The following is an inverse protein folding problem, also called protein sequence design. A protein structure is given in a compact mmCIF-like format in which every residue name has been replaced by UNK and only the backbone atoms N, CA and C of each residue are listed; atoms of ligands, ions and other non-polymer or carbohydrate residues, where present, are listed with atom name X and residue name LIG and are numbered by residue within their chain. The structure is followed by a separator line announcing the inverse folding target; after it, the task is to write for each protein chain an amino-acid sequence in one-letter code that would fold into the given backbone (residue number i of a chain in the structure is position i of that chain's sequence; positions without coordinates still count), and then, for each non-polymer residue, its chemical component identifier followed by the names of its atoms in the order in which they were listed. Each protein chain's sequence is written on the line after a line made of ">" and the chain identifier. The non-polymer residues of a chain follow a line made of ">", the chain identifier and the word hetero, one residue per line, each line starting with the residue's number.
data_IF_790134878995
#
_entry.id   IF_790134878995
#
_cell.length_a   1.000
_cell.length_b   1.000
_cell.length_c   1.000
_cell.angle_alpha   90.00
_cell.angle_beta   90.00
_cell.angle_gamma   90.00
#
_symmetry.space_group_name_H-M   'P 1'
#
loop_
_entity.id
_entity.type
_entity.pdbx_description
1 polymer ?
#
# COMPACT_ATOMS: atom_id res chain seq x y z
N UNK A 1 9.94 -2.33 2.06
CA UNK A 1 9.71 -3.82 1.33
C UNK A 1 9.17 -4.94 2.14
N UNK A 2 8.07 -5.57 2.57
CA UNK A 2 8.19 -7.04 3.20
C UNK A 2 9.13 -8.06 3.14
N UNK A 3 10.10 -8.17 3.59
CA UNK A 3 11.10 -9.24 3.14
C UNK A 3 10.58 -10.88 2.67
N UNK A 4 9.37 -11.31 3.32
CA UNK A 4 8.60 -12.55 2.52
C UNK A 4 7.77 -13.02 1.87
N UNK A 5 6.99 -11.18 1.03
CA UNK A 5 5.98 -11.53 0.13
C UNK A 5 4.93 -12.17 1.04
N UNK A 6 4.75 -11.91 2.15
CA UNK A 6 3.70 -12.64 2.87
C UNK A 6 2.40 -11.64 2.67
N UNK A 7 0.60 -12.44 2.43
CA UNK A 7 -0.09 -11.55 2.73
C UNK A 7 -0.56 -11.06 4.22
N UNK A 8 -1.15 -9.87 4.71
CA UNK A 8 -1.96 -9.06 5.59
C UNK A 8 -2.76 -9.77 5.82
N UNK A 9 -3.67 -10.82 6.26
CA UNK A 9 -5.35 -10.64 6.69
C UNK A 9 -4.84 -9.39 8.20
N UNK A 10 -6.42 -8.60 7.36
CA UNK A 10 -6.63 -7.43 8.03
C UNK A 10 -8.05 -7.63 8.41
N UNK A 11 -8.35 -7.57 9.72
CA UNK A 11 -9.60 -7.86 10.22
C UNK A 11 -10.88 -6.72 9.45
N UNK A 12 -12.15 -6.77 9.12
CA UNK A 12 -13.44 -6.09 8.88
C UNK A 12 -12.87 -4.56 9.66
N UNK A 13 -13.56 -3.31 9.58
CA UNK A 13 -13.15 -2.37 10.91
C UNK A 13 -12.18 -2.05 10.95
N UNK A 14 -11.00 -3.15 10.57
CA UNK A 14 -9.29 -2.30 11.26
C UNK A 14 -8.73 -2.17 10.71
N UNK A 15 -8.82 -0.80 10.91
CA UNK A 15 -7.07 0.36 9.81
C UNK A 15 -5.89 -0.51 9.62
N UNK A 16 -5.50 -0.88 8.58
CA UNK A 16 -4.15 -1.19 8.25
C UNK A 16 -3.78 0.61 7.63
N UNK A 17 -2.49 0.85 8.53
CA UNK A 17 -1.22 2.01 7.79
C UNK A 17 -0.28 1.58 7.45
N UNK A 18 0.33 1.40 6.63
CA UNK A 18 1.66 1.19 5.78
C UNK A 18 2.25 2.21 4.82
N UNK A 19 3.72 2.24 4.85
CA UNK A 19 4.71 2.66 4.45
C UNK A 19 5.30 1.89 3.18
N UNK A 20 4.89 2.82 1.84
CA UNK A 20 5.42 2.35 0.36
C UNK A 20 7.09 3.27 0.43
N UNK A 21 7.67 2.72 -0.08
CA UNK A 21 8.78 3.15 -0.48
C UNK A 21 9.23 2.68 -2.03
N UNK A 22 9.73 3.62 -2.68
CA UNK A 22 10.36 3.32 -3.98
C UNK A 22 11.34 3.93 -4.48
N UNK A 23 12.55 3.41 -5.41
CA UNK A 23 14.18 4.31 -5.59
C UNK A 23 13.97 4.43 -6.96
N UNK A 24 13.95 5.68 -7.75
CA UNK A 24 14.94 5.50 -8.55
C UNK A 24 16.46 5.52 -8.59
N UNK A 25 16.81 5.06 -9.71
CA UNK A 25 18.24 4.88 -9.66
C UNK A 25 18.70 5.63 -10.94
N UNK A 26 18.34 6.50 -11.62
CA UNK A 26 18.62 7.54 -12.44
C UNK A 26 18.57 9.09 -12.03
N UNK A 27 20.03 9.85 -11.62
CA UNK A 27 19.91 10.94 -11.52
C UNK A 27 19.18 12.09 -12.15
N UNK A 28 18.19 12.64 -11.96
CA UNK A 28 17.42 13.55 -12.91
C UNK A 28 15.73 13.32 -12.35
N UNK A 29 15.91 11.88 -12.35
CA UNK A 29 14.16 10.93 -12.49
C UNK A 29 13.68 11.29 -11.01
N UNK A 30 12.34 11.57 -11.17
CA UNK A 30 11.73 12.16 -9.79
C UNK A 30 10.21 10.89 -10.14
N UNK A 31 9.75 10.73 -8.98
CA UNK A 31 8.39 9.57 -8.94
C UNK A 31 7.72 11.07 -8.89
N UNK A 32 6.78 11.54 -9.42
CA UNK A 32 5.48 12.57 -9.17
C UNK A 32 3.99 11.80 -8.79
N UNK A 33 3.92 10.54 -8.98
CA UNK A 33 2.71 9.71 -8.62
C UNK A 33 3.01 8.52 -8.14
N UNK A 34 2.25 8.03 -7.24
CA UNK A 34 1.74 6.71 -7.09
C UNK A 34 0.57 5.84 -7.61
N UNK A 35 -0.09 5.26 -8.52
CA UNK A 35 -1.42 4.57 -8.60
C UNK A 35 -1.94 3.38 -7.91
N UNK A 36 -2.77 3.30 -7.34
CA UNK A 36 -3.41 2.50 -6.34
C UNK A 36 -4.93 1.79 -7.15
N UNK A 37 -5.00 0.53 -7.32
CA UNK A 37 -6.19 0.12 -7.75
C UNK A 37 -7.49 -0.20 -7.03
N UNK A 38 -6.59 -1.44 -6.19
CA UNK A 38 -6.71 -2.37 -5.26
C UNK A 38 -6.29 -2.51 -3.68
N UNK A 39 -6.91 -2.88 -2.68
CA UNK A 39 -8.81 -2.87 -2.80
C UNK A 39 -9.35 -1.55 -2.50
N UNK A 40 -10.98 -1.40 -2.66
CA UNK A 40 -11.36 -0.52 -2.80
C UNK A 40 -11.51 0.73 -1.58
N UNK A 41 -11.76 1.88 -1.54
CA UNK A 41 -11.40 2.90 -0.39
C UNK A 41 -10.01 3.13 0.34
N UNK A 42 -8.77 2.31 -0.49
CA UNK A 42 -7.59 2.66 -0.08
C UNK A 42 -7.45 3.96 -0.52
N UNK A 43 -6.47 4.64 0.52
CA UNK A 43 -6.30 5.86 0.67
C UNK A 43 -4.87 5.78 0.61
N UNK A 44 -4.26 7.45 0.30
CA UNK A 44 -2.53 7.31 0.12
C UNK A 44 -2.44 9.05 -0.25
N UNK A 45 -1.07 9.17 1.47
CA UNK A 45 -0.71 10.57 1.31
C UNK A 45 -0.13 11.13 -0.56
N UNK A 46 0.07 12.48 -0.68
CA UNK A 46 0.88 12.49 -1.63
C UNK A 46 2.25 12.05 -1.70
N UNK A 47 3.13 11.84 -2.77
CA UNK A 47 4.40 11.61 -2.71
C UNK A 47 5.38 12.28 -2.05
N UNK A 48 6.42 11.83 -1.17
CA UNK A 48 7.16 12.64 -0.72
C UNK A 48 8.44 12.10 -0.94
N UNK A 49 9.91 12.93 -1.23
CA UNK A 49 10.98 12.50 -0.79
C UNK A 49 11.83 12.14 0.42
N UNK A 50 12.70 11.07 0.24
CA UNK A 50 13.23 10.55 1.34
C UNK A 50 14.29 11.42 1.62
N UNK A 51 14.64 12.74 2.24
CA UNK A 51 15.95 13.16 2.79
C UNK A 51 15.88 14.66 1.80
N UNK A 52 16.83 15.82 1.48
CA UNK A 52 16.31 16.98 1.53
C UNK A 52 17.31 17.80 0.09
N UNK A 53 18.21 16.69 -0.25
CA UNK A 53 18.97 17.30 -1.52
C UNK A 53 19.19 15.59 -2.65
N UNK A 54 18.46 16.28 -3.79
CA UNK A 54 18.42 15.25 -4.82
C UNK A 54 18.13 13.89 -4.71
N UNK A 55 16.68 13.75 -3.88
CA UNK A 55 16.08 12.33 -3.63
C UNK A 55 16.33 11.29 -4.78
N UNK A 56 16.42 10.18 -4.42
CA UNK A 56 15.94 9.14 -5.17
C UNK A 56 15.31 8.03 -4.57
N UNK A 57 15.27 8.29 -3.11
CA UNK A 57 13.91 7.50 -3.08
C UNK A 57 12.68 8.30 -2.31
N UNK A 58 11.45 7.67 -2.92
CA UNK A 58 10.57 8.53 -2.36
C UNK A 58 9.18 7.32 -2.01
N UNK A 59 8.33 8.10 -0.81
CA UNK A 59 7.33 7.62 0.05
C UNK A 59 6.36 7.82 0.03
N UNK A 60 5.07 7.06 0.28
CA UNK A 60 3.63 7.64 -0.24
C UNK A 60 3.38 6.25 1.75
N UNK A 61 2.27 6.77 2.64
CA UNK A 61 1.57 6.55 3.12
C UNK A 61 0.20 5.92 2.75
N UNK A 62 -0.01 4.35 2.62
CA UNK A 62 -1.36 3.66 2.50
C UNK A 62 -2.10 3.75 3.80
N UNK A 63 -3.29 4.21 3.67
CA UNK A 63 -4.03 3.37 4.76
C UNK A 63 -5.46 2.66 3.99
N UNK A 64 -5.88 1.70 4.68
CA UNK A 64 -6.96 1.53 4.20
C UNK A 64 -8.03 0.38 5.87
N UNK A 65 -8.99 0.42 5.48
CA UNK A 65 -9.81 -0.32 6.74
C UNK A 65 -11.01 -1.12 5.60
N UNK A 66 -10.96 -2.50 5.86
CA UNK A 66 -11.62 -3.29 5.07
C UNK A 66 -13.26 -3.32 5.23
N UNK A 67 -13.91 -3.48 4.77
CA UNK A 67 -15.41 -3.12 4.89
C UNK A 67 -15.68 -4.55 4.17
N UNK A 68 -17.05 -5.22 4.29
CA UNK A 68 -17.67 -6.44 4.53
C UNK A 68 -17.89 -6.69 3.06
N UNK A 69 -18.72 -5.65 2.21
CA UNK A 69 -18.55 -5.39 0.45
C UNK A 69 -17.41 -5.64 -0.38
N UNK A 70 -16.25 -5.85 -0.08
CA UNK A 70 -14.71 -6.11 -0.21
C UNK A 70 -14.51 -7.57 -0.23
N UNK A 71 -15.52 -8.23 0.94
CA UNK A 71 -15.27 -9.81 1.29
C UNK A 71 -16.32 -10.22 0.01
N UNK A 72 -16.03 -11.36 -1.02
CA UNK A 72 -16.46 -12.03 -1.80
C UNK A 72 -17.41 -12.94 -1.47
N UNK A 73 -18.27 -13.03 -1.82
CA UNK A 73 -19.61 -14.39 -0.83
C UNK A 73 -19.06 -15.73 -1.16
N UNK A 74 -17.90 -16.31 -0.71
CA UNK A 74 -16.86 -17.61 -0.40
C UNK A 74 -17.11 -17.87 0.91
N UNK A 75 -18.46 -18.45 1.25
CA UNK A 75 -18.59 -19.14 2.04
C UNK A 75 -16.80 -20.15 2.11
N UNK A 76 -16.60 -20.03 3.45
CA UNK A 76 -15.39 -20.89 4.13
C UNK A 76 -16.24 -21.91 4.56
N UNK A 77 -16.05 -22.94 3.36
CA UNK A 77 -16.16 -24.18 3.74
C UNK A 77 -15.18 -24.67 3.57
N UNK A 78 -15.39 -24.60 5.71
CA UNK A 78 -14.17 -25.71 6.12
C UNK A 78 -14.81 -27.48 5.29
N UNK A 79 -13.99 -27.72 4.62
CA UNK A 79 -14.00 -29.44 4.36
C UNK A 79 -12.95 -30.24 5.63
N UNK A 80 -13.68 -30.57 6.41
CA UNK A 80 -13.48 -31.33 7.63
C UNK A 80 -13.04 -32.74 6.94
#
# INVERSE_FOLDING_TARGET
>A
VRSNRACIGVPINVTLTETIIAQVYCANNSITEFLTSTPMYMTKTSVLPVGTSAPTSYYITMTWTPTEDQYGTRSLRVVV
#
